data_IF_548497854448
#
_entry.id   IF_548497854448
#
_cell.length_a   1.000
_cell.length_b   1.000
_cell.length_c   1.000
_cell.angle_alpha   90.00
_cell.angle_beta   90.00
_cell.angle_gamma   90.00
#
_symmetry.space_group_name_H-M   'P 1'
#
loop_
_entity.id
_entity.type
_entity.pdbx_description
1 polymer ?
#
# COMPACT_ATOMS: atom_id res chain seq x y z
N UNK A 1 -12.37 -5.52 -0.19
CA UNK A 1 -12.74 -5.43 1.39
C UNK A 1 -13.14 -3.69 1.31
N UNK A 2 -13.74 -3.62 3.15
CA UNK A 2 -13.53 -2.33 2.93
C UNK A 2 -12.86 -1.35 2.98
N UNK A 3 -13.38 0.02 2.81
CA UNK A 3 -11.75 0.97 2.96
C UNK A 3 -11.44 1.06 4.61
N UNK A 4 -10.24 1.31 4.78
CA UNK A 4 -9.47 1.36 6.23
C UNK A 4 -9.30 2.24 6.52
N UNK A 5 -7.95 2.94 5.10
CA UNK A 5 -7.95 4.38 5.88
C UNK A 5 -9.08 5.50 5.43
N UNK A 6 -8.45 7.03 6.21
CA UNK A 6 -9.23 8.00 6.20
C UNK A 6 -8.65 8.92 4.63
N UNK A 7 -9.38 9.58 4.25
CA UNK A 7 -9.30 10.45 3.31
C UNK A 7 -8.09 11.31 3.71
N UNK A 8 -7.80 11.64 4.49
CA UNK A 8 -6.25 12.53 4.70
C UNK A 8 -5.66 11.67 4.72
N UNK A 9 -5.31 10.42 5.56
CA UNK A 9 -4.23 9.44 5.28
C UNK A 9 -4.16 9.42 3.74
N UNK A 10 -5.04 8.86 2.94
CA UNK A 10 -5.20 8.39 1.56
C UNK A 10 -4.28 10.16 0.83
N UNK A 11 -4.83 10.80 1.22
CA UNK A 11 -3.73 12.04 1.00
C UNK A 11 -2.18 12.10 1.08
N UNK A 12 -2.29 12.34 2.32
CA UNK A 12 -0.72 11.69 2.75
C UNK A 12 -0.13 11.23 1.97
N UNK A 13 -0.73 9.64 1.82
CA UNK A 13 0.27 8.80 1.12
C UNK A 13 0.56 9.22 -0.35
N UNK A 14 -0.41 9.34 -1.27
CA UNK A 14 -0.12 9.77 -2.46
C UNK A 14 1.26 10.74 -2.35
N UNK A 15 0.82 12.08 -1.62
CA UNK A 15 1.75 13.21 -1.64
C UNK A 15 3.49 12.46 -1.45
N UNK A 16 3.17 11.81 -0.21
CA UNK A 16 4.65 10.66 0.40
C UNK A 16 5.04 10.05 -1.16
N UNK A 17 4.35 8.78 -1.42
CA UNK A 17 4.93 8.20 -2.83
C UNK A 17 5.29 9.11 -3.70
N UNK A 18 4.58 10.10 -4.17
CA UNK A 18 5.27 11.37 -5.38
C UNK A 18 6.42 12.08 -4.89
N UNK A 19 7.00 12.00 -3.74
CA UNK A 19 8.32 12.21 -3.24
C UNK A 19 9.07 10.89 -3.11
N UNK A 20 8.92 10.08 -3.11
CA UNK A 20 9.66 8.65 -2.66
C UNK A 20 10.43 8.28 -3.62
N UNK A 21 12.24 8.42 -3.60
CA UNK A 21 12.80 8.09 -4.34
C UNK A 21 13.23 6.72 -4.11
N UNK A 22 12.94 5.41 -3.58
CA UNK A 22 13.07 4.40 -2.96
C UNK A 22 11.96 3.50 -3.59
N UNK A 23 12.51 3.02 -4.60
CA UNK A 23 11.16 2.22 -4.92
C UNK A 23 10.62 0.85 -4.50
N UNK A 24 11.17 0.55 -3.45
CA UNK A 24 10.56 -0.42 -2.54
C UNK A 24 9.86 0.31 -1.60
N UNK A 25 9.54 1.68 -1.19
CA UNK A 25 8.63 2.67 -0.48
C UNK A 25 7.53 2.91 -1.64
N UNK A 26 7.86 3.35 -2.41
CA UNK A 26 6.86 3.33 -3.23
C UNK A 26 6.06 2.02 -3.52
N UNK A 27 6.44 1.04 -3.79
CA UNK A 27 6.09 -0.22 -3.59
C UNK A 27 5.26 -0.38 -2.78
N UNK A 28 5.69 -0.07 -1.35
CA UNK A 28 4.62 -0.47 -0.32
C UNK A 28 3.60 0.77 0.20
N UNK A 29 3.73 2.00 -0.55
CA UNK A 29 3.12 2.87 -0.45
C UNK A 29 1.47 3.06 -1.43
N UNK A 30 1.93 2.38 -2.77
CA UNK A 30 0.80 1.70 -3.96
C UNK A 30 0.22 0.46 -3.08
N UNK A 31 0.31 -0.56 -2.64
CA UNK A 31 -0.01 -1.55 -1.77
C UNK A 31 -1.22 -0.91 -0.67
N UNK A 32 -0.50 0.04 0.01
CA UNK A 32 -1.76 0.02 1.30
C UNK A 32 -2.94 0.96 -0.03
N UNK A 33 -2.53 1.75 -0.52
CA UNK A 33 -3.39 2.48 -1.13
C UNK A 33 -4.24 2.01 -2.57
N UNK A 34 -4.14 0.64 -2.85
CA UNK A 34 -4.72 -0.43 -3.46
C UNK A 34 -5.27 -1.03 -2.91
N UNK A 35 -4.78 -1.89 -1.50
CA UNK A 35 -5.79 -2.96 -0.61
C UNK A 35 -7.00 -2.09 -0.16
N UNK A 36 -6.79 -0.72 0.32
CA UNK A 36 -7.80 0.34 0.67
C UNK A 36 -8.93 1.06 -0.70
N UNK A 37 -8.62 0.93 -1.64
CA UNK A 37 -9.61 0.46 -2.79
C UNK A 37 -9.83 -0.34 -2.86
N UNK A 38 -9.69 -1.63 -2.22
CA UNK A 38 -10.50 -2.89 -2.60
C UNK A 38 -9.75 -3.85 -3.12
N UNK A 39 -8.87 -3.97 -3.91
CA UNK A 39 -8.22 -4.59 -4.48
C UNK A 39 -7.64 -6.03 -3.40
N UNK A 40 -7.45 -7.17 -4.35
CA UNK A 40 -6.90 -8.65 -3.51
C UNK A 40 -5.37 -8.24 -3.30
N UNK A 41 -4.66 -9.32 -2.31
CA UNK A 41 -3.17 -9.29 -2.42
C UNK A 41 -2.86 -9.72 -3.41
N UNK A 42 -3.37 -10.63 -4.22
CA UNK A 42 -3.15 -10.95 -5.63
C UNK A 42 -3.16 -10.56 -6.44
N UNK A 43 -4.26 -9.51 -6.94
CA UNK A 43 -4.58 -8.16 -7.72
C UNK A 43 -3.15 -6.97 -7.58
N UNK A 44 -2.78 -7.10 -6.31
CA UNK A 44 -1.81 -6.25 -5.67
C UNK A 44 -0.42 -6.48 -6.30
N UNK A 45 0.19 -8.00 -6.09
CA UNK A 45 0.98 -8.62 -5.96
C UNK A 45 1.19 -8.65 -7.77
N UNK A 46 0.35 -8.64 -8.64
CA UNK A 46 0.40 -9.26 -9.71
C UNK A 46 0.58 -7.55 -10.27
N UNK A 47 -0.05 -6.22 -9.85
CA UNK A 47 0.02 -4.92 -10.58
C UNK A 47 1.61 -4.41 -10.29
N UNK A 48 2.42 -4.65 -8.70
CA UNK A 48 3.35 -4.48 -8.76
C UNK A 48 4.88 -5.15 -8.87
N UNK A 49 4.45 -6.29 -9.40
CA UNK A 49 5.28 -7.42 -9.53
C UNK A 49 5.91 -8.05 -8.38
N UNK A 50 5.54 -8.19 -7.55
CA UNK A 50 5.45 -8.93 -5.95
C UNK A 50 4.80 -10.30 -6.06
N UNK A 51 5.45 -10.74 -4.39
CA UNK A 51 4.61 -12.19 -4.09
C UNK A 51 3.74 -11.62 -2.94
N UNK A 52 2.21 -12.01 -3.21
CA UNK A 52 1.39 -12.00 -2.38
C UNK A 52 1.66 -11.63 -1.02
N UNK A 53 2.84 -12.43 -0.19
CA UNK A 53 3.08 -12.80 1.24
C UNK A 53 4.02 -11.18 1.52
N UNK A 54 4.00 -10.83 -0.03
CA UNK A 54 5.25 -9.10 0.49
C UNK A 54 4.07 -8.51 0.75
N UNK A 55 3.04 -8.61 -0.35
CA UNK A 55 1.61 -7.51 0.05
C UNK A 55 1.10 -7.48 1.55
N UNK A 56 1.00 -8.73 1.85
CA UNK A 56 0.37 -9.00 3.55
C UNK A 56 1.33 -8.48 4.39
N UNK A 57 2.93 -8.62 4.52
CA UNK A 57 3.94 -8.35 5.13
C UNK A 57 3.49 -6.31 5.23
N UNK A 58 3.34 -5.76 3.76
CA UNK A 58 3.76 -4.70 4.20
C UNK A 58 2.18 -4.06 4.59
N UNK A 59 1.00 -4.49 4.57
CA UNK A 59 -0.30 -4.48 5.00
C UNK A 59 -0.27 -4.79 6.54
N UNK A 60 0.82 -5.80 7.40
CA UNK A 60 0.69 -5.87 8.43
C UNK A 60 1.69 -4.66 9.20
N UNK A 61 2.70 -4.62 8.61
CA UNK A 61 3.30 -3.69 9.13
C UNK A 61 2.72 -2.28 9.02
N UNK A 62 2.46 -2.09 7.96
CA UNK A 62 1.64 -0.86 8.17
C UNK A 62 0.35 -0.56 9.27
N UNK A 63 -0.35 -1.84 9.74
CA UNK A 63 -1.55 -1.55 10.64
C UNK A 63 -0.73 -1.79 12.32
N UNK A 64 0.42 -2.34 12.11
CA UNK A 64 1.56 -2.38 13.42
C UNK A 64 1.87 -1.00 13.56
N UNK A 65 2.47 -0.12 12.86
CA UNK A 65 3.47 1.32 13.18
C UNK A 65 3.05 1.84 12.89
N UNK A 66 2.22 2.09 11.53
CA UNK A 66 1.92 2.62 10.29
C UNK A 66 3.19 3.01 9.35
N UNK A 67 3.03 4.14 8.67
CA UNK A 67 4.19 4.29 7.78
C UNK A 67 5.51 4.83 8.10
#
# INVERSE_FOLDING_TARGET
MNPFLSEKTRIELKKVHKKEPHRHHADRIKAILLLDSGWSYEEVAEALLLDDQTIRNYEKLYKDKGF
#
